data_IF_623176697138
#
_entry.id   IF_623176697138
#
_cell.length_a   1.000
_cell.length_b   1.000
_cell.length_c   1.000
_cell.angle_alpha   90.00
_cell.angle_beta   90.00
_cell.angle_gamma   90.00
#
_symmetry.space_group_name_H-M   'P 1'
#
loop_
_entity.id
_entity.type
_entity.pdbx_description
1 polymer ?
#
# COMPACT_ATOMS: atom_id res chain seq x y z
N UNK A 1 -8.96 -9.33 8.50
CA UNK A 1 -8.47 -7.94 7.11
C UNK A 1 -9.74 -8.08 6.38
N UNK A 2 -9.88 -6.90 5.86
CA UNK A 2 -10.70 -6.99 4.25
C UNK A 2 -10.20 -5.74 3.23
N UNK A 3 -9.81 -6.75 2.19
CA UNK A 3 -8.79 -5.84 1.05
C UNK A 3 -10.30 -5.67 0.08
N UNK A 4 -10.39 -4.10 -0.21
CA UNK A 4 -11.61 -3.49 -1.45
C UNK A 4 -10.46 -3.24 -2.30
N UNK A 5 -10.89 -3.07 -3.48
CA UNK A 5 -9.94 -2.69 -5.31
C UNK A 5 -11.38 -1.79 -5.69
N UNK A 6 -11.22 -0.04 -5.47
CA UNK A 6 -12.43 0.69 -5.98
C UNK A 6 -12.10 0.85 -7.42
N UNK A 7 -12.53 0.74 -8.62
CA UNK A 7 -11.95 1.26 -9.57
C UNK A 7 -12.79 3.09 -9.97
N UNK A 8 -11.77 3.56 -10.06
CA UNK A 8 -12.54 4.76 -10.64
C UNK A 8 -12.30 5.19 -12.20
N UNK A 9 -12.66 6.32 -12.66
CA UNK A 9 -12.33 6.42 -14.26
C UNK A 9 -11.33 6.53 -14.50
N UNK A 10 -9.84 7.12 -13.75
CA UNK A 10 -8.54 7.07 -14.31
C UNK A 10 -7.69 6.11 -13.57
N UNK A 11 -8.08 5.24 -12.68
CA UNK A 11 -7.70 4.26 -12.47
C UNK A 11 -8.37 3.58 -11.32
N UNK A 12 -7.38 3.15 -10.01
CA UNK A 12 -8.13 2.79 -9.16
C UNK A 12 -7.45 2.71 -7.42
N UNK A 13 -8.14 2.57 -6.54
CA UNK A 13 -8.02 3.02 -5.21
C UNK A 13 -7.96 1.53 -4.48
N UNK A 14 -6.98 0.98 -3.86
CA UNK A 14 -6.81 0.08 -3.27
C UNK A 14 -6.75 0.62 -1.86
N UNK A 15 -7.81 -0.26 -1.14
CA UNK A 15 -7.78 0.09 0.23
C UNK A 15 -7.83 -1.30 1.42
N UNK A 16 -7.43 -1.22 2.76
CA UNK A 16 -7.27 -2.47 3.21
C UNK A 16 -7.21 -2.06 4.93
N UNK A 17 -8.22 -2.87 5.07
CA UNK A 17 -9.17 -2.37 6.62
C UNK A 17 -8.12 -3.81 7.66
N UNK A 18 -7.67 -3.43 8.64
CA UNK A 18 -6.84 -4.28 9.21
C UNK A 18 -7.19 -4.02 10.73
N UNK A 19 -6.76 -4.85 11.93
CA UNK A 19 -7.05 -4.35 13.61
C UNK A 19 -6.19 -3.11 13.87
N UNK A 20 -4.56 -2.61 12.73
CA UNK A 20 -3.94 -1.86 13.49
C UNK A 20 -4.51 -0.70 12.23
N UNK A 21 -5.66 -0.45 12.20
CA UNK A 21 -6.02 0.49 10.73
C UNK A 21 -6.72 0.39 9.42
N UNK A 22 -6.57 1.61 8.61
CA UNK A 22 -7.10 1.61 7.46
C UNK A 22 -6.37 2.28 6.48
N UNK A 23 -5.67 1.45 5.52
CA UNK A 23 -4.68 1.92 4.93
C UNK A 23 -5.19 1.66 3.37
N UNK A 24 -4.94 2.98 2.65
CA UNK A 24 -5.24 2.77 1.11
C UNK A 24 -3.84 3.98 -0.06
N UNK A 25 -4.03 2.93 -0.89
CA UNK A 25 -3.22 3.63 -2.44
C UNK A 25 -4.34 4.05 -3.36
N UNK A 26 -4.02 5.17 -4.02
CA UNK A 26 -4.65 5.58 -5.18
C UNK A 26 -3.68 5.19 -6.46
N UNK A 27 -4.34 4.79 -7.14
CA UNK A 27 -2.97 4.35 -8.24
C UNK A 27 -3.84 5.11 -9.93
N UNK A 28 -3.20 5.43 -10.66
CA UNK A 28 -3.84 6.22 -11.54
C UNK A 28 -3.40 5.22 -13.06
N UNK A 29 -4.05 5.20 -13.96
CA UNK A 29 -3.58 4.60 -15.07
C UNK A 29 -3.10 5.89 -16.11
N UNK A 30 -1.81 5.85 -16.98
CA UNK A 30 -1.72 6.44 -17.99
C UNK A 30 -0.90 5.40 -18.80
N UNK A 31 -2.10 5.13 -20.09
CA UNK A 31 -1.82 3.85 -20.98
C UNK A 31 -1.75 2.40 -20.34
N UNK A 32 0.15 2.36 -20.77
CA UNK A 32 0.20 0.82 -20.24
C UNK A 32 1.10 0.99 -19.04
N UNK A 33 0.78 1.78 -18.12
CA UNK A 33 1.77 2.41 -16.96
C UNK A 33 0.59 2.78 -15.96
N UNK A 34 1.06 2.11 -14.94
CA UNK A 34 0.47 2.93 -13.59
C UNK A 34 1.56 3.67 -12.61
N UNK A 35 1.07 4.52 -12.06
CA UNK A 35 1.79 5.70 -11.25
C UNK A 35 0.76 5.60 -9.86
N UNK A 36 1.75 5.62 -8.72
CA UNK A 36 0.96 6.12 -7.54
C UNK A 36 0.88 7.24 -7.63
N UNK A 37 -0.55 7.56 -6.81
CA UNK A 37 -1.10 9.09 -7.11
C UNK A 37 -0.54 10.04 -6.54
N UNK A 38 0.00 11.50 -6.05
CA UNK A 38 0.13 12.37 -5.64
C UNK A 38 -0.01 12.35 -4.01
N UNK A 39 0.23 11.26 -2.68
CA UNK A 39 -0.20 11.17 -1.96
C UNK A 39 0.82 10.55 -1.21
N UNK A 40 0.12 10.07 0.26
CA UNK A 40 1.07 9.14 0.89
C UNK A 40 1.19 7.77 1.23
N UNK A 41 2.39 7.64 0.64
CA UNK A 41 2.27 6.01 0.65
C UNK A 41 2.14 5.07 1.38
N UNK A 42 1.71 3.43 1.38
CA UNK A 42 1.56 2.75 2.43
C UNK A 42 2.47 2.69 3.37
N UNK A 43 3.77 2.87 2.94
CA UNK A 43 5.48 3.20 3.87
C UNK A 43 4.48 4.22 4.96
N UNK A 44 4.32 5.72 4.49
CA UNK A 44 4.21 6.64 5.48
C UNK A 44 2.82 6.27 5.77
N UNK A 45 2.12 5.65 5.46
CA UNK A 45 0.70 5.38 6.29
C UNK A 45 0.94 4.11 7.46
N UNK A 46 1.53 3.47 7.28
CA UNK A 46 2.36 2.55 8.07
C UNK A 46 3.18 3.29 9.42
N UNK A 47 3.97 4.19 9.26
CA UNK A 47 4.80 4.91 9.96
C UNK A 47 3.87 5.71 10.85
N UNK A 48 3.24 6.83 10.20
CA UNK A 48 1.68 7.31 11.00
C UNK A 48 1.38 6.53 11.85
N UNK A 49 0.86 5.34 11.54
CA UNK A 49 -0.13 4.32 12.52
C UNK A 49 1.31 3.73 13.24
N UNK A 50 2.30 3.67 13.62
CA UNK A 50 3.46 2.95 14.76
C UNK A 50 4.11 1.81 14.50
N UNK A 51 4.16 1.26 13.10
CA UNK A 51 4.49 0.07 13.18
C UNK A 51 6.18 0.60 13.43
N UNK A 52 6.59 -0.71 13.55
CA UNK A 52 8.32 -0.26 14.38
C UNK A 52 8.83 -0.28 12.91
N UNK A 53 10.64 -0.12 13.24
CA UNK A 53 11.58 0.51 11.94
C UNK A 53 11.56 -0.98 11.26
N UNK A 54 11.41 -2.29 12.05
CA UNK A 54 12.13 -3.50 11.35
C UNK A 54 11.05 -3.65 10.34
N UNK A 55 9.45 -3.32 10.60
CA UNK A 55 8.76 -3.35 10.05
C UNK A 55 8.31 -2.31 8.60
N UNK A 56 8.58 -1.43 8.59
CA UNK A 56 8.96 -0.48 7.65
C UNK A 56 10.17 -0.67 7.37
N UNK A 57 11.77 -1.60 7.57
CA UNK A 57 12.92 -1.87 6.77
C UNK A 57 12.36 -2.69 5.61
N UNK A 58 11.52 -3.89 6.36
CA UNK A 58 11.03 -5.01 5.43
C UNK A 58 10.25 -4.49 4.53
N UNK A 59 9.20 -3.84 4.62
CA UNK A 59 8.20 -2.71 3.77
C UNK A 59 8.99 -1.91 2.19
N UNK A 60 10.37 -1.33 2.72
CA UNK A 60 11.03 -0.91 1.76
C UNK A 60 11.67 -1.75 1.00
N UNK A 61 11.94 -2.33 1.43
CA UNK A 61 13.01 -4.01 1.01
C UNK A 61 11.72 -4.62 -0.19
N UNK A 62 10.74 -4.41 0.04
CA UNK A 62 9.61 -5.39 -0.82
C UNK A 62 9.34 -4.31 -2.37
N UNK A 63 9.44 -2.85 -2.09
CA UNK A 63 8.85 -1.60 -2.83
C UNK A 63 10.31 -1.65 -3.72
N UNK A 64 10.79 -1.93 -3.57
CA UNK A 64 12.52 -1.93 -4.54
C UNK A 64 12.81 -3.10 -5.70
N UNK A 65 11.17 -3.80 -5.86
CA UNK A 65 11.43 -5.17 -6.78
C UNK A 65 10.05 -5.34 -7.85
N UNK A 66 8.71 -4.63 -7.51
CA UNK A 66 7.65 -4.77 -7.95
C UNK A 66 6.37 -4.33 -8.06
N UNK A 67 5.91 -3.03 -8.56
CA UNK A 67 4.76 -2.39 -8.57
C UNK A 67 3.30 -2.74 -8.28
N UNK A 68 3.07 -3.71 -8.92
CA UNK A 68 1.93 -4.71 -9.13
C UNK A 68 1.41 -5.81 -8.00
N UNK A 69 2.33 -5.81 -7.31
CA UNK A 69 1.93 -7.33 -5.91
C UNK A 69 2.54 -6.28 -4.56
N UNK A 70 3.12 -5.40 -4.55
CA UNK A 70 3.60 -4.48 -3.48
C UNK A 70 2.80 -4.55 -2.17
N UNK A 71 1.43 -3.91 -2.82
CA UNK A 71 0.54 -3.51 -1.67
C UNK A 71 -0.07 -4.32 -1.14
N UNK A 72 -0.04 -5.25 -1.24
CA UNK A 72 -1.16 -6.48 -0.69
C UNK A 72 0.05 -7.52 0.40
N UNK A 73 1.24 -7.52 -0.23
CA UNK A 73 2.71 -7.82 0.47
C UNK A 73 3.06 -7.32 1.58
N UNK A 74 2.83 -5.69 1.63
CA UNK A 74 3.50 -5.25 1.90
C UNK A 74 2.59 -4.89 3.78
N UNK A 75 1.21 -5.07 3.31
CA UNK A 75 0.24 -5.49 4.17
C UNK A 75 0.59 -6.66 5.12
N UNK A 76 0.47 -7.65 4.37
CA UNK A 76 0.50 -9.00 5.24
C UNK A 76 1.89 -9.09 5.91
N UNK A 77 2.42 -8.63 5.22
CA UNK A 77 3.76 -8.14 6.54
C UNK A 77 3.79 -7.47 7.78
N UNK A 78 3.24 -6.26 7.63
CA UNK A 78 2.85 -5.80 8.84
C UNK A 78 2.00 -6.48 10.09
N UNK A 79 1.20 -7.31 9.46
CA UNK A 79 0.10 -8.08 10.09
C UNK A 79 0.78 -8.75 10.67
N UNK A 80 2.28 -9.47 10.60
CA UNK A 80 3.07 -10.09 11.30
C UNK A 80 4.10 -9.91 12.84
N UNK A 81 3.60 -8.13 12.51
CA UNK A 81 4.55 -7.77 13.98
C UNK A 81 3.23 -7.31 14.90
#
# INVERSE_FOLDING_TARGET
>A
MKYTIETTDTGYIEILETNNGTFSAEWKEMGFSQYPSQGKTLVDQMEAAGFDDATLDAAYDLYDGNYELDFMRLVKLAELF
#
